data_IF_887675065613
#
_entry.id   IF_887675065613
#
_cell.length_a   1.000
_cell.length_b   1.000
_cell.length_c   1.000
_cell.angle_alpha   90.00
_cell.angle_beta   90.00
_cell.angle_gamma   90.00
#
_symmetry.space_group_name_H-M   'P 1'
#
loop_
_entity.id
_entity.type
_entity.pdbx_description
1 polymer ?
#
# COMPACT_ATOMS: atom_id res chain seq x y z
N UNK A 1 17.44 -2.09 5.35
CA UNK A 1 16.07 -1.73 4.98
C UNK A 1 14.61 -2.54 5.67
N UNK A 2 13.61 -1.13 5.65
CA UNK A 2 12.45 -1.80 6.60
C UNK A 2 11.13 -1.29 5.44
N UNK A 3 9.70 -3.03 6.32
CA UNK A 3 8.66 -2.65 5.34
C UNK A 3 8.32 -2.01 6.27
N UNK A 4 7.32 -1.00 5.74
CA UNK A 4 6.86 0.03 6.62
C UNK A 4 5.25 -0.63 6.64
N UNK A 5 4.40 -1.16 5.58
CA UNK A 5 3.42 -2.20 5.65
C UNK A 5 3.35 -2.86 4.75
N UNK A 6 2.50 -4.18 4.64
CA UNK A 6 1.76 -5.39 4.40
C UNK A 6 0.29 -5.27 4.15
N UNK A 7 -0.26 -5.29 2.98
CA UNK A 7 -1.54 -4.92 2.89
C UNK A 7 -2.01 -6.18 1.59
N UNK A 8 -2.90 -6.92 2.15
CA UNK A 8 -3.70 -8.43 0.77
C UNK A 8 -4.79 -6.99 0.27
N UNK A 9 -5.22 -7.06 -0.76
CA UNK A 9 -6.57 -5.93 -1.19
C UNK A 9 -7.10 -7.17 -1.90
N UNK A 10 -8.40 -7.34 -2.18
CA UNK A 10 -9.68 -7.65 -3.46
C UNK A 10 -8.99 -6.99 -4.22
N UNK A 11 -8.96 -7.15 -5.40
CA UNK A 11 -9.36 -6.64 -6.41
C UNK A 11 -10.60 -6.74 -7.64
N UNK A 12 -11.78 -6.89 -7.51
CA UNK A 12 -12.65 -7.13 -7.92
C UNK A 12 -12.79 -6.76 -9.19
N UNK A 13 -13.44 -7.07 -10.71
CA UNK A 13 -13.65 -6.21 -11.53
C UNK A 13 -14.52 -5.36 -11.18
N UNK A 14 -14.82 -4.08 -11.89
CA UNK A 14 -15.71 -3.06 -11.99
C UNK A 14 -16.21 -2.83 -10.35
N UNK A 15 -15.22 -2.99 -9.42
CA UNK A 15 -15.25 -2.14 -8.06
C UNK A 15 -13.86 -1.98 -7.29
N UNK A 16 -13.95 -1.01 -6.28
CA UNK A 16 -12.69 -0.24 -5.97
C UNK A 16 -11.94 -1.52 -5.14
N UNK A 17 -10.07 -1.61 -5.19
CA UNK A 17 -9.54 -2.00 -4.22
C UNK A 17 -10.22 -2.52 -2.64
N UNK A 18 -10.19 -3.13 -2.27
CA UNK A 18 -10.78 -3.55 -0.88
C UNK A 18 -9.66 -3.86 0.20
N UNK A 19 -9.13 -3.08 1.22
CA UNK A 19 -8.26 -4.09 1.76
C UNK A 19 -8.63 -5.81 2.75
N UNK A 20 -8.26 -6.74 2.78
CA UNK A 20 -8.70 -8.13 3.54
C UNK A 20 -8.20 -7.56 4.54
N UNK A 21 -6.55 -7.59 4.82
CA UNK A 21 -5.51 -7.71 5.81
C UNK A 21 -4.67 -6.43 5.78
N UNK A 22 -3.93 -5.59 7.01
CA UNK A 22 -3.06 -4.52 6.70
C UNK A 22 -2.24 -5.00 7.85
N UNK A 23 -0.86 -5.41 7.88
CA UNK A 23 0.16 -4.97 8.79
C UNK A 23 0.82 -3.78 8.28
N UNK A 24 1.44 -2.87 9.44
CA UNK A 24 1.73 -1.75 9.24
C UNK A 24 3.36 -1.60 10.45
N UNK A 25 4.23 -1.57 10.11
CA UNK A 25 5.41 -1.17 10.64
C UNK A 25 5.72 0.26 10.65
N UNK A 26 5.08 1.35 11.63
CA UNK A 26 5.41 2.62 11.58
C UNK A 26 6.47 3.32 12.69
N UNK A 27 7.17 2.86 13.20
CA UNK A 27 8.03 3.25 14.74
C UNK A 27 9.11 3.99 13.98
N UNK A 28 9.60 4.14 13.09
CA UNK A 28 10.24 5.13 12.75
C UNK A 28 9.77 6.52 12.14
N UNK A 29 8.50 6.56 12.31
CA UNK A 29 7.83 8.26 11.90
C UNK A 29 7.62 8.55 13.46
N UNK A 30 7.67 10.03 13.55
CA UNK A 30 6.85 10.50 14.61
C UNK A 30 5.52 10.07 14.90
N UNK A 31 4.94 9.64 16.54
CA UNK A 31 3.73 9.34 16.64
C UNK A 31 2.93 9.94 16.40
N UNK A 32 2.44 11.63 16.38
CA UNK A 32 1.78 12.28 15.63
C UNK A 32 1.34 12.38 14.19
N UNK A 33 2.68 12.15 13.00
CA UNK A 33 2.73 11.46 11.78
C UNK A 33 2.06 10.35 11.62
N UNK A 34 2.27 9.39 12.56
CA UNK A 34 2.11 7.27 11.76
C UNK A 34 0.46 7.38 11.36
N UNK A 35 -0.92 8.30 11.97
CA UNK A 35 -1.73 8.23 10.96
C UNK A 35 -1.99 8.70 9.83
N UNK A 36 -1.05 9.86 9.48
CA UNK A 36 -1.29 10.36 8.21
C UNK A 36 -0.37 9.45 7.28
N UNK A 37 0.59 9.57 7.10
CA UNK A 37 1.22 8.15 6.96
C UNK A 37 0.78 6.91 6.61
N UNK A 38 -0.11 6.34 7.26
CA UNK A 38 -0.76 5.01 7.89
C UNK A 38 -2.02 5.16 6.38
N UNK A 39 -2.63 6.21 6.13
CA UNK A 39 -3.69 6.74 5.59
C UNK A 39 -2.90 6.80 3.85
N UNK A 40 -1.88 7.78 4.00
CA UNK A 40 -1.28 7.96 2.67
C UNK A 40 -1.00 6.61 1.50
N UNK A 41 0.10 5.69 3.04
CA UNK A 41 -0.03 4.54 2.17
C UNK A 41 -0.84 3.35 1.88
N UNK A 42 -1.64 3.88 2.24
CA UNK A 42 -2.89 2.93 2.61
C UNK A 42 -3.84 3.20 0.98
N UNK A 43 -3.51 5.04 0.64
CA UNK A 43 -4.11 5.43 -0.56
C UNK A 43 -3.48 4.73 -1.51
N UNK A 44 -2.28 5.24 -1.54
CA UNK A 44 -1.27 4.67 -2.64
C UNK A 44 -1.56 2.87 -3.06
N UNK A 45 -1.63 2.16 -1.83
CA UNK A 45 -1.51 0.80 -2.11
C UNK A 45 -3.15 0.51 -2.98
N UNK A 46 -4.52 1.32 -2.54
CA UNK A 46 -5.33 0.71 -3.57
C UNK A 46 -5.05 1.43 -4.78
N UNK A 47 -4.32 2.50 -4.82
CA UNK A 47 -4.33 3.06 -6.55
C UNK A 47 -3.46 1.91 -7.42
N UNK A 48 -2.50 1.56 -6.62
CA UNK A 48 -1.50 0.53 -7.53
C UNK A 48 -2.36 -1.03 -7.47
N UNK A 49 -3.20 -0.96 -6.62
CA UNK A 49 -3.60 -2.39 -7.05
C UNK A 49 -5.38 -1.77 -7.93
N UNK A 50 -5.59 -1.35 -8.29
CA UNK A 50 -6.71 -0.58 -9.07
C UNK A 50 -6.14 -0.62 -10.38
N UNK A 51 -4.73 -0.31 -10.57
CA UNK A 51 -4.09 -0.34 -11.85
C UNK A 51 -3.29 -1.34 -12.39
N UNK A 52 -2.88 -1.96 -11.46
CA UNK A 52 -2.15 -3.42 -12.16
C UNK A 52 -3.42 -4.54 -12.35
N UNK A 53 -3.04 -4.81 -13.63
CA UNK A 53 -3.90 -5.60 -14.06
C UNK A 53 -3.73 -7.20 -13.06
N UNK A 54 -4.76 -8.39 -13.41
CA UNK A 54 -4.91 -9.65 -12.76
C UNK A 54 -3.57 -10.67 -13.57
N UNK A 55 -2.73 -10.83 -12.22
CA UNK A 55 -1.37 -11.85 -13.15
C UNK A 55 -0.38 -10.75 -12.90
N UNK A 56 -0.61 -9.75 -12.99
CA UNK A 56 0.79 -8.75 -13.17
C UNK A 56 1.64 -8.62 -11.88
N UNK A 57 2.62 -8.38 -11.77
CA UNK A 57 3.61 -7.59 -10.86
C UNK A 57 4.07 -6.81 -11.39
N UNK A 58 3.72 -5.55 -9.92
CA UNK A 58 4.19 -4.12 -10.17
C UNK A 58 5.05 -3.88 -9.15
N UNK A 59 6.44 -3.07 -9.70
CA UNK A 59 6.80 -2.39 -8.63
C UNK A 59 6.59 -1.31 -8.84
N UNK A 60 6.53 -0.12 -7.83
CA UNK A 60 5.74 1.56 -7.68
C UNK A 60 7.11 1.77 -7.11
N UNK A 61 7.82 3.18 -8.07
CA UNK A 61 9.14 3.80 -7.21
C UNK A 61 8.36 5.06 -6.74
N UNK A 62 8.07 5.28 -5.72
CA UNK A 62 7.99 6.76 -4.92
C UNK A 62 9.26 7.28 -4.27
N UNK A 63 9.90 8.36 -5.11
CA UNK A 63 11.04 9.15 -4.36
C UNK A 63 12.11 7.88 -3.52
N UNK A 64 12.64 7.57 -2.50
CA UNK A 64 12.97 6.83 -1.75
C UNK A 64 12.07 5.57 -1.33
N UNK A 65 10.73 5.64 -1.70
CA UNK A 65 10.11 3.98 -0.97
C UNK A 65 9.98 3.47 -2.49
N UNK A 66 10.01 1.99 -1.93
CA UNK A 66 9.52 0.96 -3.11
C UNK A 66 8.33 0.27 -3.15
N UNK A 67 7.34 0.17 -3.57
CA UNK A 67 6.61 -0.03 -3.52
C UNK A 67 6.24 -1.48 -4.39
N UNK A 68 5.91 -2.93 -4.23
CA UNK A 68 6.13 -4.05 -4.85
C UNK A 68 4.68 -4.79 -4.86
N UNK A 69 4.08 -5.17 -5.42
CA UNK A 69 3.10 -6.02 -5.37
C UNK A 69 3.51 -7.87 -6.46
#
# INVERSE_FOLDING_TARGET
>A
MQIYGLLILANPPGAGAVPLTTAWELGSFSFFQRSTVQDMMGFMARTVAERTQPTQRQSVQENSRSMSL
#
